data_IF_491439040522
#
_entry.id   IF_491439040522
#
_cell.length_a   1.000
_cell.length_b   1.000
_cell.length_c   1.000
_cell.angle_alpha   90.00
_cell.angle_beta   90.00
_cell.angle_gamma   90.00
#
_symmetry.space_group_name_H-M   'P 1'
#
loop_
_entity.id
_entity.type
_entity.pdbx_description
1 polymer ?
#
# COMPACT_ATOMS: atom_id res chain seq x y z
N UNK A 1 -7.78 50.21 -36.17
CA UNK A 1 -6.93 49.88 -35.19
C UNK A 1 -6.99 48.69 -34.72
N UNK A 2 -5.89 47.54 -35.27
CA UNK A 2 -6.22 46.30 -34.50
C UNK A 2 -5.52 45.76 -33.49
N UNK A 3 -6.36 45.52 -32.64
CA UNK A 3 -5.52 44.98 -31.50
C UNK A 3 -4.93 43.51 -31.68
N UNK A 4 -3.56 43.20 -31.30
CA UNK A 4 -3.35 42.33 -31.05
C UNK A 4 -3.36 41.13 -29.74
N UNK A 5 -3.63 40.24 -30.21
CA UNK A 5 -3.87 39.53 -28.70
C UNK A 5 -2.54 38.43 -28.59
N UNK A 6 -1.69 38.95 -27.42
CA UNK A 6 -0.72 37.79 -26.48
C UNK A 6 -1.32 36.88 -26.29
N UNK A 7 -1.44 35.12 -26.70
CA UNK A 7 -1.87 34.24 -25.73
C UNK A 7 -0.85 33.79 -24.75
N UNK A 8 -0.56 33.13 -23.65
CA UNK A 8 0.41 32.64 -22.87
C UNK A 8 1.09 31.51 -23.88
N UNK A 9 2.54 31.40 -23.69
CA UNK A 9 3.19 30.15 -24.27
C UNK A 9 2.79 29.05 -23.39
N UNK A 10 3.10 28.02 -24.34
CA UNK A 10 2.44 26.24 -23.28
C UNK A 10 4.05 25.96 -22.89
N UNK A 11 3.89 25.79 -21.39
CA UNK A 11 4.57 25.03 -20.46
C UNK A 11 5.41 23.76 -20.67
N UNK A 12 6.93 23.51 -20.99
CA UNK A 12 6.77 22.15 -21.39
C UNK A 12 7.15 21.53 -20.70
N UNK A 13 6.48 20.31 -20.48
CA UNK A 13 7.07 19.38 -19.32
C UNK A 13 8.28 18.96 -18.99
N UNK A 14 8.77 18.87 -18.16
CA UNK A 14 9.83 18.73 -17.80
C UNK A 14 10.50 16.82 -17.50
N UNK A 15 10.54 16.23 -18.12
CA UNK A 15 11.18 15.12 -18.46
C UNK A 15 12.17 14.62 -17.45
N UNK A 16 11.75 14.28 -16.04
CA UNK A 16 12.77 13.80 -15.00
C UNK A 16 13.17 12.06 -15.18
N UNK A 17 14.19 12.23 -16.42
CA UNK A 17 15.16 11.03 -16.23
C UNK A 17 15.62 10.68 -15.31
N UNK A 18 14.92 10.00 -13.93
CA UNK A 18 15.78 9.25 -13.55
C UNK A 18 16.61 8.07 -13.84
N UNK A 19 17.80 7.89 -13.74
CA UNK A 19 18.82 7.07 -14.11
C UNK A 19 18.41 5.74 -12.91
N UNK A 20 18.44 4.84 -13.33
CA UNK A 20 19.01 3.45 -12.46
C UNK A 20 20.37 3.35 -11.79
N UNK A 21 20.41 3.35 -10.58
CA UNK A 21 21.56 3.35 -10.25
C UNK A 21 22.00 1.87 -9.75
N UNK A 22 23.15 1.68 -10.80
CA UNK A 22 23.79 0.47 -10.71
C UNK A 22 24.32 0.13 -9.81
N UNK A 23 23.98 -0.74 -8.41
CA UNK A 23 24.60 -0.96 -7.69
C UNK A 23 25.77 -3.09 -8.33
N UNK A 24 26.70 -2.35 -8.72
CA UNK A 24 27.79 -3.32 -9.27
C UNK A 24 28.67 -2.89 -9.47
N UNK A 25 29.40 -3.02 -7.84
CA UNK A 25 31.11 -4.18 -8.16
C UNK A 25 31.58 -3.37 -6.50
N UNK A 26 31.36 -4.49 -5.95
CA UNK A 26 32.44 -4.60 -4.29
C UNK A 26 33.04 -6.22 -4.86
N UNK A 27 33.62 -6.00 -5.67
CA UNK A 27 34.87 -7.28 -5.83
C UNK A 27 36.29 -6.66 -5.04
N UNK A 28 36.83 -6.89 -3.93
CA UNK A 28 37.92 -6.77 -3.81
C UNK A 28 39.15 -7.41 -4.63
N UNK A 29 40.18 -6.82 -4.72
CA UNK A 29 41.12 -7.33 -5.75
C UNK A 29 42.01 -8.72 -4.93
N UNK A 30 42.34 -9.62 -5.55
CA UNK A 30 43.42 -10.47 -5.51
C UNK A 30 44.43 -10.26 -6.13
N UNK A 31 45.69 -9.75 -4.42
CA UNK A 31 46.97 -9.47 -4.85
C UNK A 31 47.80 -11.25 -5.48
N UNK A 32 48.05 -11.06 -6.43
CA UNK A 32 48.79 -12.25 -7.14
C UNK A 32 50.59 -11.22 -6.09
N UNK A 33 50.92 -12.86 -5.61
CA UNK A 33 52.45 -13.23 -5.72
C UNK A 33 52.94 -14.88 -4.92
N UNK A 34 53.83 -15.88 -5.71
CA UNK A 34 53.81 -16.62 -5.53
C UNK A 34 55.41 -17.40 -4.46
N UNK A 35 55.22 -18.67 -4.01
CA UNK A 35 56.10 -19.36 -3.87
C UNK A 35 56.99 -19.06 -2.65
N UNK A 36 57.22 -19.67 -1.95
CA UNK A 36 58.06 -20.86 -1.45
C UNK A 36 57.95 -21.59 -0.05
N UNK A 37 58.42 -22.75 -0.79
CA UNK A 37 58.11 -24.04 0.74
C UNK A 37 58.72 -24.17 1.53
N UNK A 38 57.80 -24.80 3.20
CA UNK A 38 58.58 -25.87 3.66
C UNK A 38 57.24 -26.93 4.49
N UNK A 39 57.77 -27.83 3.94
CA UNK A 39 57.36 -29.44 4.44
C UNK A 39 57.39 -29.26 6.36
N UNK A 40 56.18 -29.94 6.45
CA UNK A 40 55.80 -29.77 8.14
C UNK A 40 54.47 -30.68 8.07
N UNK A 41 54.63 -32.03 8.22
CA UNK A 41 53.33 -32.77 8.95
C UNK A 41 52.30 -32.09 9.90
N UNK A 42 51.26 -32.15 9.78
CA UNK A 42 49.82 -32.17 10.75
C UNK A 42 49.07 -33.05 9.76
N UNK A 43 48.52 -34.12 10.06
CA UNK A 43 47.00 -34.60 9.48
C UNK A 43 45.75 -33.96 10.28
N UNK A 44 45.48 -32.82 9.51
CA UNK A 44 44.34 -32.06 9.90
C UNK A 44 43.27 -32.70 9.30
N UNK A 45 42.18 -33.33 10.16
CA UNK A 45 40.64 -34.54 9.43
C UNK A 45 40.11 -33.01 8.46
N UNK A 46 40.80 -33.59 7.19
CA UNK A 46 39.98 -32.89 5.81
C UNK A 46 38.70 -32.97 6.27
N UNK A 47 38.00 -31.75 6.54
CA UNK A 47 36.61 -31.22 6.46
C UNK A 47 36.09 -31.19 4.97
N UNK A 48 36.13 -32.51 4.68
CA UNK A 48 35.54 -32.68 2.98
C UNK A 48 34.52 -32.67 3.24
N UNK A 49 33.36 -31.93 3.82
CA UNK A 49 32.11 -31.71 3.17
C UNK A 49 32.01 -31.17 1.89
N UNK A 50 31.92 -32.19 1.12
CA UNK A 50 31.25 -31.98 -0.02
C UNK A 50 30.03 -31.65 -0.21
N UNK A 51 29.27 -30.42 -0.33
CA UNK A 51 28.08 -29.75 0.21
C UNK A 51 27.47 -30.11 -1.46
N UNK A 52 27.11 -31.76 -1.49
CA UNK A 52 26.15 -32.18 -2.48
C UNK A 52 24.86 -31.63 -2.67
N UNK A 53 24.42 -30.46 -3.40
CA UNK A 53 23.17 -29.67 -2.79
C UNK A 53 21.68 -30.93 -3.11
N UNK A 54 22.08 -32.12 -3.51
CA UNK A 54 21.01 -32.70 -4.15
C UNK A 54 20.35 -33.77 -2.75
N UNK A 55 20.59 -34.17 -1.60
CA UNK A 55 19.54 -34.59 -0.63
C UNK A 55 20.04 -34.24 0.80
N UNK A 56 19.59 -32.16 1.08
CA UNK A 56 19.84 -32.40 2.35
C UNK A 56 18.40 -33.21 3.16
N UNK A 57 18.64 -34.38 4.07
CA UNK A 57 17.70 -34.61 4.98
C UNK A 57 16.27 -33.37 5.30
N UNK A 58 14.72 -33.78 5.19
CA UNK A 58 13.76 -33.36 5.37
C UNK A 58 13.98 -32.80 6.78
N UNK A 59 14.55 -33.80 7.75
CA UNK A 59 14.84 -33.37 9.12
C UNK A 59 15.73 -32.55 9.30
N UNK A 60 16.30 -32.12 8.67
CA UNK A 60 17.42 -30.87 9.09
C UNK A 60 17.10 -29.59 8.84
N UNK A 61 15.95 -29.35 7.87
CA UNK A 61 15.09 -27.97 7.12
C UNK A 61 14.11 -27.99 8.25
N UNK A 62 13.56 -28.89 9.00
CA UNK A 62 12.60 -28.73 10.27
C UNK A 62 13.20 -28.15 11.37
N UNK A 63 14.50 -28.70 11.53
CA UNK A 63 15.07 -28.16 13.33
C UNK A 63 15.60 -27.03 13.01
N UNK A 64 16.09 -26.80 11.43
CA UNK A 64 16.56 -24.88 11.04
C UNK A 64 15.07 -24.25 10.99
N UNK A 65 14.13 -24.28 10.56
CA UNK A 65 12.88 -23.87 10.49
C UNK A 65 12.40 -23.79 12.13
N UNK A 66 12.25 -24.38 13.60
CA UNK A 66 12.16 -24.59 14.75
C UNK A 66 13.33 -23.19 15.71
N UNK A 67 14.90 -23.38 15.13
CA UNK A 67 15.36 -22.58 15.27
C UNK A 67 15.43 -21.30 15.08
N UNK A 68 14.72 -20.97 13.96
CA UNK A 68 14.59 -19.76 13.07
C UNK A 68 12.90 -19.63 13.80
N UNK A 69 12.08 -20.21 14.15
CA UNK A 69 10.74 -19.81 14.22
C UNK A 69 11.07 -19.39 16.35
N UNK A 70 11.96 -19.80 17.02
CA UNK A 70 12.62 -19.39 18.16
C UNK A 70 13.54 -18.06 18.15
N UNK A 71 13.97 -18.02 17.02
CA UNK A 71 15.09 -16.68 16.50
C UNK A 71 14.14 -15.54 16.86
N UNK A 72 12.92 -15.38 15.99
CA UNK A 72 12.17 -14.64 15.76
C UNK A 72 10.90 -14.62 16.36
N UNK A 73 10.74 -14.98 18.08
CA UNK A 73 9.62 -15.80 18.77
C UNK A 73 8.76 -15.80 17.81
N UNK A 74 8.05 -16.11 16.88
CA UNK A 74 6.86 -17.04 16.23
C UNK A 74 6.09 -17.27 16.94
N UNK A 75 4.40 -16.75 17.10
CA UNK A 75 3.12 -17.61 17.73
C UNK A 75 3.47 -19.22 17.19
N UNK A 76 2.84 -19.91 17.88
CA UNK A 76 2.52 -21.39 18.36
C UNK A 76 2.49 -21.92 16.55
N UNK A 77 1.26 -21.21 15.98
CA UNK A 77 0.66 -21.08 14.83
C UNK A 77 1.55 -20.70 13.51
N UNK A 78 2.01 -20.12 13.98
CA UNK A 78 3.07 -19.60 12.72
C UNK A 78 4.07 -20.68 12.82
N UNK A 79 4.76 -21.10 13.63
CA UNK A 79 5.75 -22.44 13.72
C UNK A 79 5.38 -23.52 13.29
N UNK A 80 3.95 -23.80 13.50
CA UNK A 80 3.31 -24.85 12.52
C UNK A 80 3.82 -24.94 10.94
N UNK A 81 3.11 -23.49 10.53
CA UNK A 81 2.80 -23.45 9.59
C UNK A 81 4.39 -23.22 8.72
N UNK A 82 5.84 -22.66 9.77
CA UNK A 82 6.98 -22.87 8.76
C UNK A 82 7.48 -23.83 8.91
N UNK A 83 7.40 -25.10 9.95
CA UNK A 83 7.65 -26.42 9.56
C UNK A 83 6.85 -27.12 8.64
N UNK A 84 6.01 -27.16 8.09
CA UNK A 84 5.40 -27.43 6.54
C UNK A 84 5.73 -27.00 5.69
N UNK A 85 6.05 -25.41 5.77
CA UNK A 85 6.88 -24.96 4.25
C UNK A 85 8.27 -25.70 4.64
N UNK A 86 9.13 -26.04 5.35
CA UNK A 86 10.58 -26.25 5.21
C UNK A 86 10.16 -27.55 4.63
N UNK A 87 9.33 -28.69 4.82
CA UNK A 87 9.01 -29.56 4.17
C UNK A 87 9.20 -29.76 2.48
N UNK A 88 8.26 -28.90 2.00
CA UNK A 88 7.65 -28.54 0.53
C UNK A 88 9.11 -28.30 -0.23
N UNK A 89 8.76 -29.06 -1.17
CA UNK A 89 9.73 -28.53 -2.43
C UNK A 89 9.88 -27.68 -2.93
N UNK A 90 11.15 -26.95 -3.24
CA UNK A 90 11.39 -25.41 -3.98
C UNK A 90 10.26 -25.42 -4.95
N UNK A 91 9.93 -25.67 -5.61
CA UNK A 91 9.02 -25.39 -6.48
C UNK A 91 7.49 -25.21 -5.54
N UNK A 92 7.21 -25.94 -4.78
CA UNK A 92 6.24 -25.79 -3.86
C UNK A 92 6.41 -24.82 -2.89
N UNK A 93 7.08 -24.61 -2.31
CA UNK A 93 7.57 -23.57 -1.88
C UNK A 93 7.09 -21.80 -2.08
N UNK A 94 7.73 -21.89 -3.79
CA UNK A 94 7.28 -21.09 -4.61
C UNK A 94 5.59 -20.35 -4.39
N UNK A 95 5.05 -21.50 -5.33
CA UNK A 95 3.90 -21.46 -4.81
C UNK A 95 2.99 -20.99 -3.41
N UNK A 96 3.47 -21.74 -2.70
CA UNK A 96 2.90 -21.33 -1.01
C UNK A 96 3.07 -19.80 -0.54
N UNK A 97 4.37 -19.43 -0.71
CA UNK A 97 4.56 -18.25 -0.81
C UNK A 97 3.94 -17.37 -1.77
N UNK A 98 3.75 -17.31 -2.97
CA UNK A 98 3.11 -16.64 -3.94
C UNK A 98 1.22 -16.76 -3.36
N UNK A 99 0.64 -17.96 -2.89
CA UNK A 99 -0.72 -17.85 -1.85
C UNK A 99 -1.14 -17.05 -1.17
N UNK A 100 0.13 -17.22 -0.18
CA UNK A 100 0.19 -16.18 1.48
C UNK A 100 0.49 -14.63 0.71
N UNK A 101 1.23 -14.38 -0.10
CA UNK A 101 0.97 -12.92 -0.68
C UNK A 101 0.00 -12.31 -0.92
N UNK A 102 -0.89 -13.33 -1.79
CA UNK A 102 -1.90 -12.62 -2.73
C UNK A 102 -3.24 -13.10 -1.50
N UNK A 103 -3.21 -13.92 -0.32
CA UNK A 103 -4.22 -13.51 0.67
C UNK A 103 -4.25 -12.58 1.53
N UNK A 104 -2.84 -12.30 1.89
CA UNK A 104 -2.05 -10.87 2.41
C UNK A 104 -2.56 -9.54 1.53
N UNK A 105 -2.59 -9.44 0.55
CA UNK A 105 -2.63 -8.78 -0.58
C UNK A 105 -4.84 -8.26 -0.44
N UNK A 106 -4.80 -9.25 -0.50
CA UNK A 106 -6.88 -9.60 -0.16
C UNK A 106 -7.07 -8.74 0.99
N UNK A 107 -6.51 -9.15 2.30
CA UNK A 107 -6.66 -8.34 3.35
C UNK A 107 -6.60 -7.11 3.82
N UNK A 108 -5.32 -6.48 3.19
CA UNK A 108 -4.79 -5.65 3.18
C UNK A 108 -5.76 -4.60 2.12
N UNK A 109 -6.05 -4.99 0.97
CA UNK A 109 -7.18 -4.55 0.16
C UNK A 109 -8.36 -3.84 0.73
N UNK A 110 -8.62 -4.83 2.23
CA UNK A 110 -10.40 -4.56 2.63
C UNK A 110 -9.91 -3.53 3.85
N UNK A 111 -8.88 -3.29 4.27
CA UNK A 111 -8.32 -2.66 5.13
C UNK A 111 -8.01 -1.47 5.12
N UNK A 112 -9.76 -0.72 5.17
CA UNK A 112 -9.46 0.74 5.33
C UNK A 112 -8.86 1.55 6.63
N UNK A 113 -7.87 2.15 5.92
CA UNK A 113 -7.02 2.92 7.12
C UNK A 113 -7.48 3.12 8.31
N UNK A 114 -7.51 3.24 9.52
CA UNK A 114 -8.70 3.57 10.59
C UNK A 114 -8.59 5.18 10.55
N UNK A 115 -7.44 5.58 10.52
CA UNK A 115 -6.81 6.84 10.61
C UNK A 115 -6.81 7.83 9.56
N UNK A 116 -7.70 7.25 8.32
CA UNK A 116 -7.39 8.12 7.04
C UNK A 116 -8.96 9.28 6.94
N UNK A 117 -8.80 10.38 7.98
CA UNK A 117 -9.14 11.54 8.25
C UNK A 117 -9.64 12.09 6.62
N UNK A 118 -11.03 11.68 6.48
CA UNK A 118 -11.30 12.03 4.99
C UNK A 118 -11.35 13.67 4.72
N UNK A 119 -10.43 14.26 3.81
CA UNK A 119 -10.14 15.38 3.53
C UNK A 119 -10.77 15.85 2.46
N UNK A 120 -12.34 16.66 2.92
CA UNK A 120 -12.93 16.91 1.75
C UNK A 120 -12.25 17.83 0.39
N UNK A 121 -12.74 17.59 -0.78
CA UNK A 121 -12.27 18.58 -1.63
C UNK A 121 -12.22 20.07 -1.31
N UNK A 122 -11.67 21.01 -1.43
CA UNK A 122 -11.90 22.47 -1.57
C UNK A 122 -12.98 22.50 -2.42
N UNK A 123 -13.00 22.01 -3.41
CA UNK A 123 -13.95 22.31 -4.60
C UNK A 123 -15.21 22.11 -4.05
N UNK A 124 -15.78 20.85 -3.29
CA UNK A 124 -17.08 20.58 -2.87
C UNK A 124 -17.28 21.58 -1.43
N UNK A 125 -16.37 21.91 -0.61
CA UNK A 125 -16.24 23.10 0.45
C UNK A 125 -16.84 24.35 -0.26
N UNK A 126 -16.17 24.75 -1.11
CA UNK A 126 -16.43 26.31 -1.74
C UNK A 126 -18.12 25.88 -2.74
N UNK A 127 -18.40 24.69 -3.10
CA UNK A 127 -19.82 24.21 -3.76
C UNK A 127 -20.84 24.09 -2.33
N UNK A 128 -20.38 23.71 -0.64
CA UNK A 128 -21.40 23.27 0.00
C UNK A 128 -21.17 25.30 0.66
N UNK A 129 -20.91 25.73 0.51
CA UNK A 129 -20.61 27.21 1.28
C UNK A 129 -21.55 28.02 -0.29
N UNK A 130 -21.65 27.50 -1.36
CA UNK A 130 -22.09 28.49 -2.50
C UNK A 130 -23.63 28.53 -2.19
N UNK A 131 -23.97 26.51 -2.05
CA UNK A 131 -25.76 25.88 -2.34
C UNK A 131 -26.52 26.11 -0.95
N UNK A 132 -25.65 26.26 0.09
CA UNK A 132 -26.61 25.93 1.25
C UNK A 132 -27.10 27.57 1.32
N UNK A 133 -26.51 28.70 1.39
CA UNK A 133 -27.17 30.03 0.92
C UNK A 133 -29.08 30.00 -0.01
N UNK A 134 -28.15 29.26 -1.04
CA UNK A 134 -29.69 29.01 -2.12
C UNK A 134 -30.64 27.99 -1.41
N UNK A 135 -29.90 27.32 -0.53
CA UNK A 135 -30.72 26.36 0.33
C UNK A 135 -32.19 26.93 1.08
N UNK A 136 -31.15 27.63 2.13
CA UNK A 136 -32.03 28.53 3.03
C UNK A 136 -32.69 29.65 2.44
N UNK A 137 -32.53 30.47 1.52
CA UNK A 137 -33.01 31.49 1.11
C UNK A 137 -34.05 30.67 -0.10
N UNK A 138 -34.26 29.49 -0.19
CA UNK A 138 -35.48 28.86 -1.61
C UNK A 138 -36.68 29.41 -0.73
N UNK A 139 -37.69 29.81 -1.75
CA UNK A 139 -39.35 30.40 -0.93
C UNK A 139 -39.52 28.85 -0.11
N UNK A 140 -39.50 27.83 -0.77
CA UNK A 140 -39.79 26.49 -0.40
C UNK A 140 -39.27 26.00 1.49
N UNK A 141 -38.55 26.68 1.38
CA UNK A 141 -37.64 26.25 2.59
C UNK A 141 -38.87 25.92 3.98
N UNK A 142 -40.16 26.62 3.84
CA UNK A 142 -40.97 26.16 5.07
C UNK A 142 -41.30 24.72 5.14
N UNK A 143 -41.38 24.39 4.25
CA UNK A 143 -41.69 22.56 3.81
C UNK A 143 -40.55 21.92 4.03
N UNK A 144 -39.30 22.40 4.78
CA UNK A 144 -38.13 21.52 4.76
C UNK A 144 -38.43 20.95 6.62
N UNK A 145 -39.05 22.16 7.39
CA UNK A 145 -39.65 21.44 8.56
C UNK A 145 -40.60 20.48 8.75
N UNK A 146 -41.06 20.12 7.51
CA UNK A 146 -42.68 19.45 7.44
C UNK A 146 -42.15 18.13 6.60
N UNK A 147 -40.57 17.90 6.48
CA UNK A 147 -40.31 16.59 5.60
C UNK A 147 -38.93 16.20 6.81
N UNK A 148 -38.97 16.61 8.12
CA UNK A 148 -38.19 16.02 9.36
C UNK A 148 -36.62 16.55 8.94
N UNK A 149 -35.52 15.89 9.96
CA UNK A 149 -34.50 16.59 10.18
C UNK A 149 -33.57 16.73 9.23
N UNK A 150 -33.92 16.36 7.97
CA UNK A 150 -33.09 16.45 6.95
C UNK A 150 -33.37 17.11 5.35
N UNK A 151 -34.39 18.02 5.57
CA UNK A 151 -35.42 18.53 4.54
C UNK A 151 -34.11 19.55 3.64
N UNK A 152 -33.06 20.25 4.37
CA UNK A 152 -32.58 21.45 3.98
C UNK A 152 -30.98 20.76 3.35
N UNK A 153 -30.63 19.66 3.83
CA UNK A 153 -29.27 18.82 3.37
C UNK A 153 -29.86 17.60 2.53
N UNK A 154 -30.81 17.61 2.14
CA UNK A 154 -31.63 16.33 1.23
C UNK A 154 -31.82 17.20 -0.37
N UNK A 155 -32.32 18.68 -0.01
CA UNK A 155 -32.22 19.68 -1.28
C UNK A 155 -30.46 19.84 -1.52
N UNK A 156 -29.92 20.10 -0.87
CA UNK A 156 -28.51 20.65 -1.00
C UNK A 156 -27.86 19.52 -1.29
N UNK A 157 -27.84 18.29 -1.09
CA UNK A 157 -27.07 16.98 -1.87
C UNK A 157 -27.78 16.88 -3.53
N UNK A 158 -28.96 17.01 -3.42
CA UNK A 158 -29.56 16.82 -4.97
C UNK A 158 -29.06 18.12 -5.67
N UNK A 159 -29.51 19.27 -5.23
CA UNK A 159 -28.05 19.94 -6.20
C UNK A 159 -26.96 19.54 -6.37
N UNK A 160 -26.07 19.40 -5.47
CA UNK A 160 -24.57 19.09 -5.65
C UNK A 160 -24.37 17.96 -6.52
N UNK A 161 -25.00 16.34 -6.49
CA UNK A 161 -25.43 15.42 -7.44
C UNK A 161 -25.64 16.00 -9.12
N UNK A 162 -26.33 17.21 -9.19
CA UNK A 162 -26.68 17.49 -10.37
C UNK A 162 -25.43 18.05 -10.92
N UNK A 163 -24.15 18.72 -10.42
CA UNK A 163 -23.05 19.39 -10.62
C UNK A 163 -22.11 18.50 -10.60
N UNK A 164 -21.78 18.10 -11.43
CA UNK A 164 -20.70 17.22 -11.89
C UNK A 164 -19.31 17.46 -11.62
N UNK A 165 -19.05 19.23 -11.79
CA UNK A 165 -18.20 20.28 -11.35
C UNK A 165 -17.87 20.37 -10.03
N UNK A 166 -19.15 19.78 -8.92
CA UNK A 166 -19.01 19.86 -7.05
C UNK A 166 -17.64 19.17 -6.97
N UNK A 167 -17.52 17.81 -7.26
CA UNK A 167 -16.79 16.85 -6.81
C UNK A 167 -17.50 15.91 -6.09
N UNK A 168 -19.02 16.18 -5.75
CA UNK A 168 -19.85 14.69 -5.45
C UNK A 168 -20.26 13.95 -5.85
N UNK A 169 -19.28 12.76 -6.21
CA UNK A 169 -19.68 11.46 -7.08
C UNK A 169 -20.62 10.68 -5.97
N UNK A 170 -21.06 9.24 -6.69
CA UNK A 170 -22.17 8.43 -6.14
C UNK A 170 -20.85 7.85 -5.43
N UNK A 171 -19.81 7.69 -5.40
CA UNK A 171 -18.96 6.48 -5.05
C UNK A 171 -18.33 7.26 -3.51
N UNK A 172 -19.02 8.21 -3.29
CA UNK A 172 -18.46 9.50 -1.86
C UNK A 172 -19.71 9.05 -1.22
N UNK A 173 -20.85 9.30 -1.74
CA UNK A 173 -22.16 9.18 -1.29
C UNK A 173 -22.40 7.29 -0.61
N UNK A 174 -21.85 6.42 -1.49
CA UNK A 174 -21.54 5.35 -1.22
C UNK A 174 -20.91 4.85 0.55
N UNK A 175 -20.29 5.87 0.68
CA UNK A 175 -19.35 5.60 1.90
C UNK A 175 -19.53 6.11 3.09
N UNK A 176 -20.38 5.18 3.97
CA UNK A 176 -20.41 5.74 5.24
C UNK A 176 -19.56 6.87 5.89
N UNK A 177 -18.71 6.86 6.00
CA UNK A 177 -17.60 7.30 6.83
C UNK A 177 -17.26 9.24 5.94
N UNK A 178 -17.04 8.84 4.69
CA UNK A 178 -17.05 10.38 3.76
C UNK A 178 -18.20 10.92 4.35
N UNK A 179 -19.32 10.29 4.18
CA UNK A 179 -20.85 10.84 4.60
C UNK A 179 -21.07 11.60 5.70
N UNK A 180 -20.57 10.48 6.61
CA UNK A 180 -20.47 11.22 8.29
C UNK A 180 -19.40 12.65 7.96
N UNK A 181 -18.57 12.59 7.69
CA UNK A 181 -17.92 14.20 6.90
C UNK A 181 -18.43 15.29 6.62
N UNK A 182 -19.74 14.73 5.80
CA UNK A 182 -20.38 15.89 5.23
C UNK A 182 -21.36 16.09 5.82
N UNK A 183 -22.29 15.52 6.49
CA UNK A 183 -23.28 15.24 7.48
C UNK A 183 -22.79 15.39 8.88
N UNK A 184 -22.41 16.93 8.87
CA UNK A 184 -22.23 17.05 10.67
C UNK A 184 -23.36 17.40 11.03
N UNK A 185 -23.85 16.11 11.69
CA UNK A 185 -24.80 15.78 12.85
C UNK A 185 -23.58 15.57 14.17
N UNK A 186 -23.43 16.57 14.74
CA UNK A 186 -22.95 16.97 15.95
C UNK A 186 -23.54 15.99 16.87
N UNK A 187 -22.26 15.41 16.88
CA UNK A 187 -22.44 14.45 18.68
C UNK A 187 -22.10 15.75 19.47
N UNK A 188 -22.80 15.73 20.03
CA UNK A 188 -23.60 16.29 21.08
C UNK A 188 -24.03 15.08 22.59
#
# INVERSE_FOLDING_TARGET
>A
MSRHWNGPSPVRPSSFLTSPVELSSLLPDPDPDPEDGALGGSSSPSLGRTNNPRKRPAEEMVQYAEATARQLRLKLESTHSLKEYSQLLAPEQSIWLAGRLLAQNEVLSTLQAPEAVYHMPLTLEGAIDEYVFLVLLDPTASTYVAQGKTGPLHRLTGYLLKLPSSGLTSTIMADKVRLSAISVTGTM
#
